data_IF_708096061052
#
_entry.id   IF_708096061052
#
_cell.length_a   1.000
_cell.length_b   1.000
_cell.length_c   1.000
_cell.angle_alpha   90.00
_cell.angle_beta   90.00
_cell.angle_gamma   90.00
#
_symmetry.space_group_name_H-M   'P 1'
#
loop_
_entity.id
_entity.type
_entity.pdbx_description
1 polymer ?
#
# COMPACT_ATOMS: atom_id res chain seq x y z
N UNK A 1 7.29 5.06 18.94
CA UNK A 1 7.25 5.76 19.96
C UNK A 1 7.02 7.40 19.67
N UNK A 2 5.66 8.31 19.87
CA UNK A 2 5.78 9.42 20.03
C UNK A 2 6.82 10.28 20.97
N UNK A 3 7.74 10.89 20.79
CA UNK A 3 9.23 11.72 21.50
C UNK A 3 8.17 13.08 21.98
N UNK A 4 7.47 13.42 22.76
CA UNK A 4 7.19 14.77 23.24
C UNK A 4 7.65 15.23 24.87
N UNK A 5 8.55 16.54 24.29
CA UNK A 5 8.87 17.47 25.42
C UNK A 5 8.32 18.40 25.65
N UNK A 6 8.14 19.28 26.65
CA UNK A 6 7.77 19.82 27.51
C UNK A 6 8.99 20.93 27.60
N UNK A 7 9.04 22.25 27.22
CA UNK A 7 9.89 23.23 27.17
C UNK A 7 10.24 24.20 28.75
N UNK A 8 11.19 24.21 29.32
CA UNK A 8 11.27 24.54 30.57
C UNK A 8 12.18 25.89 30.59
N UNK A 9 12.80 26.53 29.43
CA UNK A 9 13.21 27.36 29.55
C UNK A 9 13.16 28.31 27.90
N UNK A 10 13.44 29.81 27.85
CA UNK A 10 12.85 30.34 27.27
C UNK A 10 14.78 29.58 26.02
N UNK A 11 14.60 29.16 24.44
CA UNK A 11 15.49 28.33 23.77
C UNK A 11 15.43 28.42 22.59
N UNK A 12 16.49 28.80 21.33
CA UNK A 12 16.06 28.16 19.90
C UNK A 12 15.85 26.79 19.86
N UNK A 13 14.95 26.85 18.70
CA UNK A 13 14.29 25.76 18.56
C UNK A 13 15.65 24.73 18.44
N UNK A 14 16.43 24.92 17.23
CA UNK A 14 17.53 24.01 16.40
C UNK A 14 18.41 23.49 18.32
N UNK A 15 19.15 24.89 19.29
CA UNK A 15 19.27 24.44 20.47
C UNK A 15 19.14 23.29 20.69
N UNK A 16 17.37 23.32 21.48
CA UNK A 16 16.66 22.90 21.77
C UNK A 16 16.52 21.10 21.31
N UNK A 17 16.49 20.98 20.11
CA UNK A 17 16.12 19.74 19.72
C UNK A 17 18.22 18.86 19.82
N UNK A 18 19.28 19.77 19.57
CA UNK A 18 20.28 19.42 19.94
C UNK A 18 20.33 18.78 21.30
N UNK A 19 19.96 19.17 22.27
CA UNK A 19 20.14 18.94 24.22
C UNK A 19 19.13 17.96 23.84
N UNK A 20 17.86 17.49 23.43
CA UNK A 20 16.79 16.54 23.47
C UNK A 20 17.38 15.40 22.69
N UNK A 21 17.82 15.27 21.65
CA UNK A 21 18.36 14.40 20.60
C UNK A 21 20.02 13.84 20.38
N UNK A 22 20.30 14.01 21.43
CA UNK A 22 21.66 14.46 21.70
C UNK A 22 22.61 12.72 21.62
N UNK A 23 21.58 11.44 21.06
CA UNK A 23 21.92 10.67 20.47
C UNK A 23 21.82 10.63 18.78
N UNK A 24 21.43 11.75 17.96
CA UNK A 24 21.58 11.65 17.21
C UNK A 24 22.70 12.65 16.29
N UNK A 25 22.79 12.68 15.27
CA UNK A 25 24.13 13.93 14.74
C UNK A 25 23.54 14.31 13.85
N UNK A 26 24.13 16.14 14.12
CA UNK A 26 23.41 17.54 14.21
C UNK A 26 23.22 17.62 12.79
N UNK A 27 23.43 16.86 11.74
CA UNK A 27 22.99 16.88 10.10
C UNK A 27 21.99 16.12 10.09
N UNK A 28 21.65 14.69 11.46
CA UNK A 28 20.29 14.06 11.29
C UNK A 28 19.21 14.98 12.17
N UNK A 29 19.41 15.74 12.94
CA UNK A 29 18.19 16.52 13.74
C UNK A 29 17.98 17.35 12.75
N UNK A 30 19.02 18.21 12.04
CA UNK A 30 18.53 19.75 10.97
C UNK A 30 17.55 18.93 9.98
N UNK A 31 18.22 17.76 9.59
CA UNK A 31 16.58 16.96 8.76
C UNK A 31 16.19 16.73 9.07
N UNK A 32 15.69 16.33 10.33
CA UNK A 32 14.02 16.41 11.14
C UNK A 32 13.43 17.37 11.05
N UNK A 33 14.25 18.68 11.14
CA UNK A 33 13.70 19.71 11.13
C UNK A 33 13.04 20.29 9.77
N UNK A 34 13.83 20.37 8.89
CA UNK A 34 13.86 20.94 7.32
C UNK A 34 12.65 20.16 6.72
N UNK A 35 12.57 18.53 7.63
CA UNK A 35 11.67 17.81 7.00
C UNK A 35 9.72 17.90 7.33
N UNK A 36 10.07 18.71 8.15
CA UNK A 36 8.92 19.52 8.56
C UNK A 36 8.43 17.97 9.66
N UNK A 37 9.38 17.67 10.75
CA UNK A 37 8.83 16.31 11.24
C UNK A 37 8.54 17.09 13.10
N UNK A 38 8.77 18.42 12.97
CA UNK A 38 8.81 19.36 14.27
C UNK A 38 7.25 19.70 14.40
N UNK A 39 7.05 19.48 15.48
CA UNK A 39 5.82 19.96 15.80
C UNK A 39 5.29 20.98 17.13
N UNK A 40 5.21 22.06 17.38
CA UNK A 40 4.99 22.88 18.70
C UNK A 40 3.47 23.39 18.83
N UNK A 41 3.26 22.84 19.87
CA UNK A 41 1.82 23.33 20.29
C UNK A 41 0.54 22.59 19.25
N UNK A 42 0.63 21.85 18.21
CA UNK A 42 0.14 21.43 17.45
C UNK A 42 0.84 21.62 16.29
N UNK A 43 1.53 22.32 15.87
CA UNK A 43 1.83 23.12 14.68
C UNK A 43 2.79 22.76 13.71
N UNK A 44 3.33 22.49 12.83
CA UNK A 44 4.28 22.17 12.07
C UNK A 44 5.63 23.18 11.99
N UNK A 45 6.66 23.37 12.70
CA UNK A 45 7.58 24.34 12.12
C UNK A 45 8.89 23.89 11.28
N UNK A 46 9.64 24.49 10.50
CA UNK A 46 10.38 24.24 9.95
C UNK A 46 11.75 25.58 10.01
N UNK A 47 11.32 26.23 10.86
CA UNK A 47 12.34 27.81 11.27
C UNK A 47 12.96 26.68 12.80
N UNK A 48 14.63 27.24 12.11
CA UNK A 48 15.46 26.74 12.93
C UNK A 48 15.87 27.36 14.26
N UNK A 49 15.66 29.12 13.83
CA UNK A 49 15.80 29.58 14.49
C UNK A 49 14.43 30.21 15.59
N UNK A 50 13.10 29.66 15.68
CA UNK A 50 11.99 29.80 16.32
C UNK A 50 12.39 30.21 17.92
N UNK A 51 12.11 30.95 18.55
CA UNK A 51 12.26 31.06 19.85
C UNK A 51 11.04 30.19 20.65
N UNK A 52 11.32 29.31 21.44
CA UNK A 52 10.64 28.56 22.56
C UNK A 52 10.51 29.02 23.64
N UNK A 53 9.23 28.84 23.80
CA UNK A 53 9.23 29.62 25.55
C UNK A 53 8.74 28.36 26.61
N UNK A 54 8.76 28.76 27.71
CA UNK A 54 8.37 27.89 28.80
C UNK A 54 7.19 27.27 28.60
N UNK A 55 7.11 25.98 28.49
CA UNK A 55 5.39 25.11 28.37
C UNK A 55 4.98 24.93 27.16
N UNK A 56 5.60 25.92 26.31
CA UNK A 56 5.69 25.05 24.60
C UNK A 56 6.25 23.47 24.73
N UNK A 57 4.99 22.93 23.50
CA UNK A 57 4.96 21.02 23.59
C UNK A 57 5.37 21.18 22.17
N UNK A 58 6.76 20.37 22.43
CA UNK A 58 7.47 19.62 21.21
C UNK A 58 7.49 18.15 20.87
N UNK A 59 6.58 18.01 19.30
CA UNK A 59 6.65 16.45 19.36
C UNK A 59 7.65 16.41 17.99
N UNK A 60 7.99 15.45 18.13
CA UNK A 60 8.72 14.68 16.89
C UNK A 60 7.92 13.60 15.91
N UNK A 61 6.69 14.19 15.44
CA UNK A 61 5.99 13.26 14.34
C UNK A 61 6.96 12.37 13.62
N UNK A 62 6.59 10.85 13.12
CA UNK A 62 7.05 10.27 12.32
C UNK A 62 6.55 10.86 10.88
N UNK A 63 7.25 11.92 10.28
CA UNK A 63 7.63 12.69 9.04
C UNK A 63 5.48 13.43 8.22
N UNK A 64 4.98 14.57 8.59
CA UNK A 64 4.25 15.12 8.54
C UNK A 64 4.63 15.09 6.76
N UNK A 65 3.30 14.52 6.13
CA UNK A 65 2.63 15.00 4.88
C UNK A 65 2.69 16.45 4.86
N UNK A 66 2.93 17.14 4.19
CA UNK A 66 2.39 19.10 4.28
C UNK A 66 1.45 18.67 4.03
N UNK A 67 0.01 19.66 4.68
CA UNK A 67 -1.05 19.13 5.06
C UNK A 67 -1.96 19.95 3.79
N UNK A 68 -0.88 20.31 2.50
CA UNK A 68 -1.22 20.64 1.08
C UNK A 68 -1.06 19.53 0.31
N UNK A 69 -0.09 19.27 0.36
CA UNK A 69 -0.03 18.14 -0.37
C UNK A 69 -0.92 17.35 -1.14
N UNK A 70 -1.65 17.41 -1.93
CA UNK A 70 -2.85 16.61 -2.55
C UNK A 70 -2.19 15.08 -3.16
N UNK A 71 -2.13 14.07 -2.61
CA UNK A 71 -1.33 13.38 -3.81
C UNK A 71 -2.66 12.47 -3.78
N UNK A 72 -2.99 12.68 -4.93
CA UNK A 72 -4.14 11.74 -6.09
C UNK A 72 -3.96 10.14 -6.46
N UNK A 73 -4.90 9.43 -5.48
CA UNK A 73 -5.72 8.63 -5.42
C UNK A 73 -4.44 7.68 -4.94
N UNK A 74 -3.56 7.99 -3.82
CA UNK A 74 -3.31 7.09 -3.00
C UNK A 74 -2.96 7.83 -1.44
N UNK A 75 -3.14 6.93 -0.58
CA UNK A 75 -3.04 7.68 0.88
C UNK A 75 -1.46 6.68 1.42
N UNK A 76 -0.70 7.90 2.18
CA UNK A 76 0.34 7.24 2.58
C UNK A 76 0.16 6.72 4.19
N UNK A 77 0.37 5.46 4.14
CA UNK A 77 0.01 4.77 5.75
C UNK A 77 1.14 4.41 6.40
N UNK A 78 2.43 4.22 5.71
CA UNK A 78 3.92 4.39 6.66
C UNK A 78 4.91 4.54 5.52
N UNK A 79 6.11 5.36 6.21
CA UNK A 79 7.13 5.58 5.56
C UNK A 79 8.18 6.19 6.46
N UNK A 80 9.43 5.14 6.13
CA UNK A 80 10.30 5.32 6.75
C UNK A 80 11.60 5.91 6.06
N UNK A 81 12.71 5.63 6.33
CA UNK A 81 14.21 6.04 5.49
C UNK A 81 14.51 4.53 4.53
N UNK A 82 13.62 3.76 4.48
CA UNK A 82 13.91 2.29 3.78
C UNK A 82 12.50 2.05 2.76
N UNK A 83 11.39 2.43 3.06
CA UNK A 83 10.53 2.09 2.54
C UNK A 83 8.85 2.95 2.68
N UNK A 84 7.82 3.02 1.95
CA UNK A 84 6.73 3.68 1.87
C UNK A 84 5.71 2.78 1.86
N UNK A 85 4.66 2.71 2.70
CA UNK A 85 3.60 1.67 2.34
C UNK A 85 1.94 3.13 1.84
N UNK A 86 1.40 2.31 0.90
CA UNK A 86 0.33 3.26 0.79
C UNK A 86 -0.64 2.55 0.76
N UNK A 87 -2.04 3.44 0.57
CA UNK A 87 -3.22 2.35 0.05
C UNK A 87 -3.38 3.56 -1.51
N UNK A 88 -3.56 2.39 -2.45
CA UNK A 88 -3.69 3.16 -3.77
C UNK A 88 -5.84 2.63 -4.17
N UNK A 89 -6.10 3.85 -4.72
CA UNK A 89 -7.29 4.11 -5.28
C UNK A 89 -7.47 3.12 -6.43
N UNK A 90 -8.71 2.46 -6.79
CA UNK A 90 -8.98 2.03 -7.81
C UNK A 90 -8.76 3.06 -9.07
N UNK A 91 -8.72 2.23 -10.15
CA UNK A 91 -8.68 3.11 -11.55
C UNK A 91 -7.27 3.78 -11.60
N UNK A 92 -6.26 3.85 -10.40
CA UNK A 92 -4.71 4.50 -11.03
C UNK A 92 -4.26 3.16 -11.23
N UNK A 93 -3.29 3.50 -11.64
CA UNK A 93 -1.86 2.52 -12.42
C UNK A 93 -0.93 2.34 -10.98
N UNK A 94 -0.33 1.38 -10.86
CA UNK A 94 1.00 1.57 -9.77
C UNK A 94 2.05 1.79 -10.21
N UNK A 95 2.49 1.71 -12.16
CA UNK A 95 3.56 2.01 -12.99
C UNK A 95 3.08 2.46 -14.13
N UNK A 96 3.66 3.15 -14.74
CA UNK A 96 3.30 3.90 -15.91
C UNK A 96 3.55 2.74 -17.05
N UNK A 97 2.42 2.93 -18.24
CA UNK A 97 2.54 1.94 -19.30
C UNK A 97 2.58 2.47 -20.67
N UNK A 98 2.56 1.95 -21.96
CA UNK A 98 3.05 2.53 -22.96
C UNK A 98 1.88 4.11 -23.08
N UNK A 99 0.55 3.69 -22.87
CA UNK A 99 -0.27 4.68 -23.03
C UNK A 99 -0.67 5.67 -22.49
N UNK A 100 -0.45 5.41 -21.35
CA UNK A 100 -0.55 6.63 -19.29
C UNK A 100 0.84 6.04 -18.84
N UNK A 101 1.29 7.48 -19.09
CA UNK A 101 3.04 7.63 -17.91
C UNK A 101 2.83 8.21 -17.14
N UNK A 102 1.73 9.23 -16.51
CA UNK A 102 1.45 10.48 -16.02
C UNK A 102 0.47 9.79 -14.62
N UNK A 103 -0.31 9.51 -15.00
CA UNK A 103 -1.34 9.07 -13.67
C UNK A 103 -1.16 7.41 -13.05
N UNK A 104 -0.20 7.68 -12.37
CA UNK A 104 0.39 6.24 -11.74
C UNK A 104 0.54 6.52 -9.99
N UNK A 105 0.83 5.95 -9.43
CA UNK A 105 0.70 5.72 -7.56
C UNK A 105 2.64 6.05 -7.40
N UNK A 106 3.39 5.12 -8.86
CA UNK A 106 4.66 5.81 -9.00
C UNK A 106 5.38 7.03 -9.08
N UNK A 107 4.58 7.48 -9.59
CA UNK A 107 4.67 9.32 -10.18
C UNK A 107 4.16 10.29 -9.06
N UNK A 108 3.03 9.77 -8.66
CA UNK A 108 2.14 10.85 -7.25
C UNK A 108 3.93 10.76 -6.45
N UNK A 109 4.09 9.70 -5.90
CA UNK A 109 4.82 9.47 -4.86
C UNK A 109 6.17 9.86 -5.43
N UNK A 110 6.94 10.10 -6.40
CA UNK A 110 8.06 9.94 -7.02
C UNK A 110 7.81 12.12 -6.50
N UNK A 111 7.05 12.80 -7.01
CA UNK A 111 6.69 13.68 -7.07
C UNK A 111 6.38 13.91 -5.12
N UNK A 112 6.03 13.47 -4.63
CA UNK A 112 5.92 13.50 -2.97
C UNK A 112 7.59 13.03 -2.71
N UNK A 113 8.29 12.74 -3.30
CA UNK A 113 10.08 12.54 -2.70
C UNK A 113 10.82 13.56 -3.28
N UNK A 114 10.38 13.53 -4.36
CA UNK A 114 11.08 15.18 -4.69
C UNK A 114 10.84 16.86 -3.98
N UNK A 115 9.95 16.36 -3.64
CA UNK A 115 9.61 17.78 -2.43
C UNK A 115 10.15 17.70 -1.05
N UNK A 116 9.72 16.38 -0.57
CA UNK A 116 10.23 15.81 0.73
C UNK A 116 11.53 15.63 1.02
N UNK A 117 12.01 14.97 0.26
CA UNK A 117 13.47 14.21 -0.07
C UNK A 117 14.16 14.05 -1.32
N UNK A 118 14.40 14.95 -1.91
CA UNK A 118 15.17 14.89 -3.30
C UNK A 118 16.31 14.24 -3.61
N UNK A 119 16.86 13.73 -2.48
CA UNK A 119 17.86 12.81 -2.72
C UNK A 119 17.57 11.06 -2.83
N UNK A 120 16.42 11.26 -2.43
CA UNK A 120 15.78 9.81 -2.56
C UNK A 120 15.12 9.45 -3.93
N UNK A 121 15.17 8.01 -3.86
CA UNK A 121 15.12 7.58 -5.70
C UNK A 121 13.65 6.35 -4.82
N UNK A 122 12.81 6.38 -5.79
CA UNK A 122 11.90 5.33 -5.78
C UNK A 122 11.76 3.59 -6.50
N UNK A 123 11.57 2.98 -5.59
CA UNK A 123 11.69 1.37 -6.74
C UNK A 123 10.63 0.93 -5.82
N UNK A 124 9.72 0.29 -7.53
CA UNK A 124 8.96 -0.60 -7.30
C UNK A 124 9.01 -2.19 -6.75
N UNK A 125 8.11 -2.61 -5.23
CA UNK A 125 8.79 -3.44 -5.02
C UNK A 125 7.62 -4.85 -5.41
N UNK A 126 6.38 -4.30 -5.28
CA UNK A 126 5.38 -5.43 -6.20
C UNK A 126 3.97 -4.44 -6.86
N UNK A 127 3.43 -4.96 -7.53
CA UNK A 127 2.48 -4.19 -8.13
C UNK A 127 0.92 -4.83 -8.04
N UNK A 128 -0.21 -3.58 -7.94
CA UNK A 128 -1.37 -4.16 -8.13
C UNK A 128 -1.88 -3.56 -9.62
N UNK A 129 -3.01 -4.55 -10.55
CA UNK A 129 -4.03 -3.89 -11.51
C UNK A 129 -4.60 -2.37 -11.29
N UNK A 130 -4.63 -1.78 -12.45
CA UNK A 130 -5.01 -0.68 -12.68
C UNK A 130 -6.22 -0.62 -11.75
N UNK A 131 -7.31 -1.68 -11.62
CA UNK A 131 -9.05 -1.24 -11.20
C UNK A 131 -9.12 -1.47 -9.75
N UNK A 132 -7.76 -2.65 -9.38
CA UNK A 132 -7.12 -3.00 -8.05
C UNK A 132 -7.06 -1.79 -6.72
N UNK A 133 -7.48 -1.73 -6.09
CA UNK A 133 -7.31 -0.82 -4.72
C UNK A 133 -6.53 -2.00 -3.44
N UNK A 134 -5.70 -1.10 -2.53
CA UNK A 134 -5.66 -1.23 -1.38
C UNK A 134 -4.09 -1.03 -1.33
N UNK A 135 -3.33 -2.27 -0.64
CA UNK A 135 -2.11 -1.70 0.17
C UNK A 135 -0.95 -2.15 -0.54
N UNK A 136 -0.12 -1.34 -0.94
CA UNK A 136 1.45 -1.63 -1.78
C UNK A 136 2.42 -1.26 -0.96
N UNK A 137 3.46 -1.42 -1.31
CA UNK A 137 4.83 -1.35 -1.00
C UNK A 137 6.31 -0.87 -1.98
N UNK A 138 6.63 0.30 -1.50
CA UNK A 138 7.21 0.68 -2.62
C UNK A 138 8.85 0.78 -1.73
N UNK A 139 9.97 0.90 -2.40
CA UNK A 139 11.49 1.44 -1.55
C UNK A 139 11.95 2.07 -1.97
N UNK A 140 12.71 2.63 -1.23
CA UNK A 140 13.01 4.00 -1.38
C UNK A 140 14.73 3.66 -1.37
N UNK A 141 15.18 3.06 -1.96
CA UNK A 141 16.82 2.05 -2.22
C UNK A 141 16.39 1.14 -2.67
N UNK A 142 17.64 1.23 -3.61
CA UNK A 142 17.79 -0.59 -4.33
C UNK A 142 17.58 -1.91 -3.35
N UNK A 143 18.80 -1.78 -2.38
CA UNK A 143 18.63 -2.69 -1.40
C UNK A 143 17.96 -3.32 -1.08
N UNK A 144 16.98 -2.71 -0.57
CA UNK A 144 15.82 -2.97 0.50
C UNK A 144 15.14 -3.32 -0.71
N UNK A 145 14.61 -3.12 -2.09
CA UNK A 145 13.91 -3.60 -3.12
C UNK A 145 14.18 -5.06 -3.42
N UNK A 146 15.44 -5.35 -3.52
CA UNK A 146 16.23 -6.48 -3.89
C UNK A 146 16.00 -7.50 -2.66
N UNK A 147 16.23 -7.01 -1.21
CA UNK A 147 16.35 -7.93 -0.38
C UNK A 147 14.36 -8.31 -0.43
N UNK A 148 13.19 -7.38 -0.48
CA UNK A 148 12.14 -8.10 -0.41
C UNK A 148 12.14 -8.59 -1.62
N UNK A 149 12.18 -8.50 -2.75
CA UNK A 149 12.05 -9.25 -3.68
C UNK A 149 12.69 -10.63 -4.24
N UNK A 150 13.78 -10.70 -3.57
CA UNK A 150 14.58 -12.34 -3.61
C UNK A 150 13.47 -12.92 -2.46
N UNK A 151 13.36 -12.25 -1.55
CA UNK A 151 12.73 -13.66 -0.57
C UNK A 151 11.12 -12.93 -0.33
N UNK A 152 11.07 -12.87 -1.28
CA UNK A 152 9.54 -12.35 -1.22
C UNK A 152 8.61 -13.12 -0.54
N UNK A 153 8.35 -14.91 -0.48
CA UNK A 153 7.65 -15.78 0.23
C UNK A 153 7.95 -15.79 1.48
N UNK A 154 9.42 -15.52 2.32
CA UNK A 154 9.55 -15.57 3.03
C UNK A 154 9.28 -14.29 4.12
N UNK A 155 10.04 -12.97 3.32
CA UNK A 155 9.45 -11.50 3.95
C UNK A 155 7.85 -11.35 3.68
N UNK A 156 6.92 -11.19 2.58
CA UNK A 156 5.71 -11.16 3.21
C UNK A 156 5.11 -12.60 3.36
N UNK A 157 4.77 -13.03 4.01
CA UNK A 157 4.66 -13.84 4.83
C UNK A 157 2.33 -13.97 4.73
N UNK A 158 2.09 -12.63 4.45
CA UNK A 158 0.25 -12.47 4.29
C UNK A 158 0.18 -11.47 3.37
N UNK A 159 -0.68 -11.83 2.09
CA UNK A 159 -1.30 -10.82 1.41
C UNK A 159 -2.59 -11.40 1.19
N UNK A 160 -3.48 -10.02 1.69
CA UNK A 160 -5.29 -10.81 1.43
C UNK A 160 -5.73 -9.98 0.56
N UNK A 161 -7.03 -10.35 -0.07
CA UNK A 161 -7.90 -9.80 -0.64
C UNK A 161 -9.31 -10.15 -0.53
N UNK A 162 -10.27 -8.63 -0.65
CA UNK A 162 -11.80 -8.93 -0.34
C UNK A 162 -11.67 -9.01 -1.76
N UNK A 163 -12.59 -9.98 -2.24
CA UNK A 163 -13.08 -10.32 -3.63
C UNK A 163 -14.62 -10.46 -3.88
N UNK A 164 -15.33 -9.21 -4.03
CA UNK A 164 -16.46 -8.98 -4.39
C UNK A 164 -16.90 -9.67 -5.82
N UNK A 165 -17.94 -10.62 -5.24
CA UNK A 165 -17.84 -11.89 -6.49
C UNK A 165 -19.71 -12.02 -7.09
N UNK A 166 -19.77 -12.11 -7.94
CA UNK A 166 -21.18 -12.73 -8.79
C UNK A 166 -21.84 -14.10 -8.22
N UNK A 167 -22.75 -14.10 -7.61
CA UNK A 167 -23.43 -15.36 -7.09
C UNK A 167 -23.59 -15.78 -5.89
N UNK A 168 -24.14 -16.42 -5.48
CA UNK A 168 -23.82 -17.07 -3.88
C UNK A 168 -22.95 -18.53 -4.19
N UNK A 169 -21.66 -17.92 -3.41
CA UNK A 169 -20.79 -18.95 -2.99
C UNK A 169 -21.09 -19.62 -1.63
N UNK A 170 -20.95 -21.13 -1.67
CA UNK A 170 -21.44 -21.73 -0.50
C UNK A 170 -20.04 -21.88 0.22
N UNK A 171 -19.37 -22.50 -0.15
CA UNK A 171 -18.32 -22.90 0.76
C UNK A 171 -16.54 -22.02 0.45
N UNK A 172 -15.92 -22.16 0.93
CA UNK A 172 -14.59 -21.73 0.34
C UNK A 172 -13.44 -22.81 -0.14
N UNK A 173 -12.57 -22.49 -0.60
CA UNK A 173 -11.77 -23.66 -1.06
C UNK A 173 -10.38 -23.14 -1.86
N UNK A 174 -9.68 -24.04 -2.40
CA UNK A 174 -8.53 -23.96 -3.24
C UNK A 174 -8.70 -23.60 -4.50
N UNK A 175 -7.91 -23.21 -5.25
CA UNK A 175 -8.10 -23.05 -6.74
C UNK A 175 -6.34 -23.41 -7.00
N UNK A 176 -5.83 -24.03 -7.70
CA UNK A 176 -4.58 -24.40 -8.38
C UNK A 176 -5.05 -24.72 -9.66
N UNK A 177 -4.10 -23.80 -10.60
CA UNK A 177 -4.04 -24.11 -11.55
C UNK A 177 -2.71 -23.00 -12.41
N UNK A 178 -2.48 -23.37 -13.79
CA UNK A 178 -1.66 -22.91 -14.74
C UNK A 178 -1.64 -21.51 -15.21
N UNK A 179 -0.97 -20.65 -15.29
CA UNK A 179 -1.83 -19.56 -15.93
C UNK A 179 -0.69 -18.95 -17.08
N UNK A 180 -0.99 -18.96 -18.24
CA UNK A 180 -0.44 -18.55 -19.22
C UNK A 180 -1.11 -16.79 -19.92
N UNK A 181 0.08 -16.19 -20.43
CA UNK A 181 0.04 -14.66 -20.83
C UNK A 181 -0.65 -15.34 -22.08
N UNK A 182 -1.93 -14.50 -22.58
CA UNK A 182 -2.39 -14.80 -23.79
C UNK A 182 -2.65 -13.76 -25.03
N UNK A 183 -3.03 -13.17 -25.92
CA UNK A 183 -2.93 -11.78 -26.61
C UNK A 183 -3.68 -11.15 -26.29
N UNK A 184 -3.50 -9.86 -26.35
CA UNK A 184 -4.03 -8.40 -25.69
C UNK A 184 -3.99 -8.73 -23.78
N UNK A 185 -3.07 -8.89 -23.19
CA UNK A 185 -2.73 -9.27 -21.83
C UNK A 185 -3.77 -10.03 -21.43
N UNK A 186 -4.49 -10.85 -21.85
CA UNK A 186 -5.54 -11.66 -21.23
C UNK A 186 -4.70 -12.47 -21.17
N UNK A 187 -4.90 -12.94 -19.86
CA UNK A 187 -4.59 -14.47 -18.98
C UNK A 187 -5.21 -15.55 -18.84
N UNK A 188 -5.08 -16.59 -19.16
CA UNK A 188 -5.77 -18.09 -19.52
C UNK A 188 -5.63 -18.88 -18.29
N UNK A 189 -6.29 -19.40 -17.57
CA UNK A 189 -5.93 -20.49 -16.80
C UNK A 189 -6.06 -22.14 -17.69
N UNK A 190 -5.30 -23.28 -16.70
CA UNK A 190 -5.46 -24.28 -17.07
C UNK A 190 -5.32 -25.28 -15.73
N UNK A 191 -6.54 -26.49 -15.94
CA UNK A 191 -6.20 -27.27 -14.52
C UNK A 191 -4.81 -28.45 -14.66
N UNK A 192 -4.46 -28.60 -16.37
CA UNK A 192 -3.02 -29.03 -16.06
C UNK A 192 -2.01 -28.67 -16.26
N UNK A 193 -0.88 -28.55 -16.03
CA UNK A 193 0.58 -28.26 -16.49
C UNK A 193 0.56 -27.91 -17.91
N UNK A 194 0.64 -26.54 -18.64
CA UNK A 194 0.61 -26.19 -20.12
C UNK A 194 1.55 -25.48 -20.11
N UNK A 195 2.93 -25.43 -19.48
CA UNK A 195 4.08 -24.42 -19.44
C UNK A 195 3.61 -23.25 -18.79
N UNK A 196 2.37 -23.37 -18.26
CA UNK A 196 2.00 -22.04 -17.63
C UNK A 196 2.87 -21.76 -16.19
N UNK A 197 2.24 -20.41 -15.67
CA UNK A 197 2.84 -20.19 -14.03
C UNK A 197 1.65 -20.74 -12.97
N UNK A 198 2.16 -22.08 -12.17
CA UNK A 198 1.43 -22.27 -11.32
C UNK A 198 0.93 -21.19 -10.34
N UNK A 199 -0.44 -21.31 -10.29
CA UNK A 199 -1.24 -20.32 -9.49
C UNK A 199 -1.91 -20.70 -8.28
N UNK A 200 -1.90 -20.58 -6.73
CA UNK A 200 -2.96 -21.01 -5.80
C UNK A 200 -2.89 -20.02 -5.29
N UNK A 201 -4.26 -19.85 -5.18
CA UNK A 201 -5.34 -18.77 -4.73
C UNK A 201 -6.57 -19.64 -3.38
N UNK A 202 -6.13 -19.35 -2.00
CA UNK A 202 -7.15 -19.87 -1.13
C UNK A 202 -8.48 -18.67 -0.64
N UNK A 203 -9.36 -19.16 -0.61
CA UNK A 203 -10.24 -18.24 -0.65
C UNK A 203 -11.52 -18.24 0.59
N UNK A 204 -12.31 -17.69 1.50
CA UNK A 204 -12.91 -18.12 2.43
C UNK A 204 -14.04 -17.22 1.98
N UNK A 205 -15.58 -17.84 2.54
CA UNK A 205 -16.82 -16.96 2.19
C UNK A 205 -16.59 -16.01 3.66
N UNK A 206 -16.53 -14.87 3.78
CA UNK A 206 -17.05 -13.86 4.72
C UNK A 206 -18.20 -13.45 4.47
N UNK A 207 -19.11 -13.10 3.41
CA UNK A 207 -20.66 -12.85 3.74
C UNK A 207 -20.93 -13.20 2.42
N UNK A 208 -22.44 -13.71 1.98
CA UNK A 208 -22.93 -13.86 0.90
C UNK A 208 -24.69 -14.00 1.15
N UNK A 209 -25.18 -13.19 -0.42
CA UNK A 209 -26.12 -13.14 -0.11
C UNK A 209 -26.80 -14.00 -1.75
N UNK A 210 -28.12 -14.14 -1.94
CA UNK A 210 -28.44 -14.40 -3.41
C UNK A 210 -27.62 -13.96 -4.51
N UNK A 211 -27.02 -12.74 -4.59
CA UNK A 211 -26.73 -12.40 -5.71
C UNK A 211 -25.25 -11.97 -5.59
N UNK A 212 -24.91 -12.05 -4.59
CA UNK A 212 -23.13 -11.66 -4.24
C UNK A 212 -22.61 -12.62 -3.23
N UNK A 213 -20.86 -12.59 -3.50
CA UNK A 213 -20.50 -13.40 -2.32
C UNK A 213 -19.24 -12.33 -2.27
N UNK A 214 -18.81 -11.64 -0.75
CA UNK A 214 -17.70 -11.34 -0.05
C UNK A 214 -16.60 -12.38 0.15
N UNK A 215 -15.58 -12.59 -0.58
CA UNK A 215 -14.52 -13.61 -0.42
C UNK A 215 -13.15 -12.82 0.55
N UNK A 216 -12.56 -13.55 1.27
CA UNK A 216 -11.42 -13.27 2.12
C UNK A 216 -10.48 -14.12 0.99
N UNK A 217 -9.78 -13.39 0.56
CA UNK A 217 -8.82 -14.31 -0.64
C UNK A 217 -7.09 -14.28 0.02
N UNK A 218 -6.50 -15.35 0.21
CA UNK A 218 -5.02 -15.43 0.52
C UNK A 218 -4.28 -16.38 -0.89
N UNK A 219 -3.35 -14.96 -0.92
CA UNK A 219 -2.51 -15.59 -2.11
C UNK A 219 -1.24 -16.30 -1.98
N UNK A 220 -0.99 -17.52 -2.12
CA UNK A 220 0.14 -17.83 -2.03
C UNK A 220 1.17 -17.84 -3.16
N UNK A 221 0.80 -17.22 -4.64
CA UNK A 221 1.06 -16.81 -5.74
C UNK A 221 0.70 -15.62 -6.16
N UNK A 222 1.55 -14.90 -7.26
CA UNK A 222 1.01 -13.43 -7.12
C UNK A 222 1.62 -13.27 -8.37
N UNK A 223 0.21 -14.06 -9.66
CA UNK A 223 0.56 -14.16 -10.74
C UNK A 223 -0.50 -12.62 -11.81
N UNK A 224 -0.26 -12.45 -12.50
CA UNK A 224 -0.90 -11.32 -13.18
C UNK A 224 -2.26 -11.67 -13.18
N UNK A 225 -3.29 -10.94 -12.83
CA UNK A 225 -4.62 -11.05 -13.12
C UNK A 225 -5.45 -12.45 -12.36
N UNK A 226 -4.35 -13.18 -11.21
CA UNK A 226 -4.37 -14.39 -10.69
C UNK A 226 -6.18 -14.54 -10.04
N UNK A 227 -6.34 -13.34 -9.17
CA UNK A 227 -7.35 -13.93 -8.78
C UNK A 227 -8.76 -13.79 -9.53
N UNK A 228 -8.92 -12.50 -10.17
CA UNK A 228 -9.61 -12.20 -11.62
C UNK A 228 -10.13 -13.71 -11.79
N UNK A 229 -8.94 -14.27 -12.37
CA UNK A 229 -8.96 -15.71 -13.86
C UNK A 229 -9.38 -16.76 -12.50
N UNK A 230 -9.05 -16.43 -12.05
CA UNK A 230 -9.37 -18.28 -10.66
C UNK A 230 -10.94 -17.92 -10.02
N UNK A 231 -11.25 -16.93 -9.91
CA UNK A 231 -12.82 -16.11 -9.84
C UNK A 231 -13.48 -16.83 -10.84
N UNK A 232 -13.10 -16.87 -12.21
CA UNK A 232 -13.91 -16.67 -13.60
C UNK A 232 -13.97 -18.63 -13.58
N UNK A 233 -12.77 -19.23 -13.16
CA UNK A 233 -12.94 -20.80 -13.04
C UNK A 233 -14.00 -21.43 -12.12
N UNK A 234 -14.39 -20.97 -11.47
CA UNK A 234 -14.99 -21.28 -10.40
C UNK A 234 -16.89 -20.59 -10.87
N UNK A 235 -16.59 -19.84 -11.45
CA UNK A 235 -17.87 -19.10 -12.64
C UNK A 235 -18.31 -17.98 -11.61
N UNK A 236 -17.70 -17.47 -10.91
CA UNK A 236 -18.28 -16.65 -9.60
C UNK A 236 -16.99 -15.21 -9.69
N UNK A 237 -17.37 -14.75 -11.28
CA UNK A 237 -16.62 -13.26 -11.57
C UNK A 237 -16.52 -12.60 -11.01
N UNK A 238 -15.49 -11.34 -10.70
CA UNK A 238 -15.63 -10.21 -9.63
C UNK A 238 -15.87 -9.28 -10.56
N UNK A 239 -17.00 -9.02 -9.78
CA UNK A 239 -17.83 -7.58 -9.93
C UNK A 239 -17.17 -6.50 -10.36
N UNK A 240 -17.86 -6.41 -11.82
CA UNK A 240 -17.56 -4.85 -12.68
C UNK A 240 -16.04 -5.57 -13.48
N UNK A 241 -15.66 -6.85 -13.29
CA UNK A 241 -14.80 -7.34 -14.54
C UNK A 241 -15.29 -8.08 -15.16
N UNK A 242 -15.43 -6.91 -16.66
CA UNK A 242 -16.02 -7.38 -17.70
C UNK A 242 -15.13 -8.41 -18.74
N UNK A 243 -13.35 -7.66 -18.15
CA UNK A 243 -12.60 -8.83 -18.82
C UNK A 243 -12.63 -10.45 -18.91
N UNK A 244 -13.06 -10.74 -17.22
CA UNK A 244 -13.20 -11.51 -17.09
C UNK A 244 -14.48 -12.48 -16.76
N UNK A 245 -15.61 -11.85 -17.53
CA UNK A 245 -17.20 -12.46 -17.48
C UNK A 245 -17.88 -11.63 -16.34
N UNK A 246 -18.11 -11.06 -15.88
CA UNK A 246 -18.83 -10.43 -14.68
C UNK A 246 -19.95 -9.68 -15.60
N UNK A 247 -20.99 -9.97 -15.08
CA UNK A 247 -22.25 -9.02 -16.09
C UNK A 247 -22.95 -7.81 -15.32
N UNK A 248 -22.50 -7.93 -14.31
CA UNK A 248 -22.58 -6.89 -13.18
C UNK A 248 -21.63 -5.95 -12.91
N UNK A 249 -22.12 -4.59 -12.46
CA UNK A 249 -21.00 -4.11 -12.05
C UNK A 249 -21.93 -2.51 -11.35
N UNK A 250 -22.54 -3.16 -9.84
CA UNK A 250 -23.31 -2.12 -9.28
C UNK A 250 -22.72 -1.26 -8.59
N UNK A 251 -21.23 -1.34 -8.12
CA UNK A 251 -20.51 -0.87 -7.44
C UNK A 251 -19.24 0.51 -8.03
N UNK A 252 -19.42 0.15 -9.57
CA UNK A 252 -19.17 0.92 -10.92
C UNK A 252 -17.23 0.90 -10.91
N UNK A 253 -16.69 -0.37 -10.07
CA UNK A 253 -15.67 -0.50 -10.25
C UNK A 253 -15.37 -2.26 -10.25
N UNK A 254 -13.88 -2.10 -10.18
CA UNK A 254 -13.56 -3.61 -10.44
C UNK A 254 -13.69 -4.23 -8.40
N UNK A 255 -14.72 -5.28 -7.97
CA UNK A 255 -15.00 -5.77 -6.71
C UNK A 255 -13.53 -6.19 -5.88
N UNK A 256 -12.50 -5.74 -6.37
CA UNK A 256 -11.34 -6.36 -5.88
C UNK A 256 -10.46 -5.39 -4.57
N UNK A 257 -9.69 -5.62 -3.85
CA UNK A 257 -9.18 -4.99 -2.94
C UNK A 257 -8.02 -5.82 -2.29
N UNK A 258 -7.00 -5.15 -2.09
CA UNK A 258 -6.06 -5.81 -1.30
C UNK A 258 -5.70 -5.22 0.00
N UNK A 259 -6.33 -5.67 1.39
CA UNK A 259 -6.86 -5.21 2.51
C UNK A 259 -5.52 -5.43 3.54
N UNK A 260 -5.33 -6.50 3.51
CA UNK A 260 -4.20 -7.15 4.54
C UNK A 260 -2.68 -7.20 3.93
N UNK A 261 -1.55 -6.59 4.21
CA UNK A 261 -0.42 -7.12 4.26
C UNK A 261 0.91 -6.76 5.03
N UNK A 262 1.22 -7.88 5.64
CA UNK A 262 2.51 -8.85 6.58
C UNK A 262 3.91 -8.71 5.83
N UNK A 263 4.49 -7.89 6.37
CA UNK A 263 5.95 -8.24 5.73
C UNK A 263 6.56 -8.57 6.89
N UNK A 264 8.11 -8.61 6.75
CA UNK A 264 9.02 -8.19 7.50
C UNK A 264 10.27 -6.90 6.93
N UNK A 265 10.59 -6.62 7.62
CA UNK A 265 11.10 -5.34 7.27
C UNK A 265 12.34 -5.21 7.29
N UNK A 266 12.88 -5.16 5.87
CA UNK A 266 14.14 -5.58 5.54
C UNK A 266 15.85 -5.58 6.39
N UNK A 267 15.25 -3.85 7.03
CA UNK A 267 16.74 -3.69 7.56
C UNK A 267 16.70 -3.66 9.48
N UNK A 268 15.14 -3.84 9.75
CA UNK A 268 15.18 -3.99 10.98
C UNK A 268 14.62 -5.34 11.68
N UNK A 269 14.06 -6.22 10.49
CA UNK A 269 13.64 -7.41 10.87
C UNK A 269 12.48 -8.03 11.74
N UNK A 270 11.76 -6.32 11.72
CA UNK A 270 10.28 -6.51 12.54
C UNK A 270 9.03 -6.62 11.60
N UNK A 271 8.24 -7.74 11.94
CA UNK A 271 7.07 -7.68 11.05
C UNK A 271 6.40 -6.76 11.24
N UNK A 272 5.94 -5.92 10.34
CA UNK A 272 5.07 -5.08 9.98
C UNK A 272 3.52 -5.46 9.71
N UNK A 273 2.64 -5.19 9.81
CA UNK A 273 1.06 -5.33 9.62
C UNK A 273 0.09 -3.84 9.25
N UNK A 274 -0.23 -4.17 7.90
CA UNK A 274 -1.05 -3.06 7.62
C UNK A 274 -2.38 -3.62 6.81
N UNK A 275 -3.41 -2.73 7.45
CA UNK A 275 -4.98 -3.36 6.69
C UNK A 275 -5.46 -2.31 6.86
N UNK A 276 -6.84 -2.25 5.77
CA UNK A 276 -7.48 -1.39 5.38
C UNK A 276 -8.88 -1.81 5.50
N UNK A 277 -9.39 -0.72 5.77
CA UNK A 277 -11.51 -0.63 6.24
C UNK A 277 -11.35 -1.60 4.54
N UNK A 278 -12.40 -2.14 4.95
CA UNK A 278 -13.75 -2.78 3.58
C UNK A 278 -14.27 -1.59 3.10
N UNK A 279 -14.21 -1.71 1.76
CA UNK A 279 -14.48 -0.67 1.16
C UNK A 279 -16.36 -0.07 1.02
N UNK A 280 -16.41 0.83 1.29
CA UNK A 280 -18.23 1.10 1.35
C UNK A 280 -18.95 0.60 0.53
N UNK A 281 -18.65 0.76 -0.59
CA UNK A 281 -19.11 0.03 -1.55
C UNK A 281 -19.23 -1.44 -2.16
N UNK A 282 -18.46 -2.37 -1.28
CA UNK A 282 -18.48 -4.22 -1.27
C UNK A 282 -19.68 -4.11 -0.21
N UNK A 283 -19.63 -3.19 1.17
CA UNK A 283 -20.32 -3.71 2.54
C UNK A 283 -21.96 -3.33 1.62
N UNK A 284 -22.01 -2.17 1.01
CA UNK A 284 -23.62 -2.21 0.33
C UNK A 284 -24.08 -2.83 -0.31
N UNK A 285 -23.70 -4.07 -0.89
CA UNK A 285 -24.08 -5.21 -1.60
C UNK A 285 -24.83 -6.46 -0.88
N UNK A 286 -24.65 -5.95 0.45
CA UNK A 286 -25.58 -7.07 1.56
C UNK A 286 -26.07 -6.62 2.70
N UNK A 287 -26.56 -5.14 2.52
CA UNK A 287 -27.49 -3.93 3.30
C UNK A 287 -29.08 -4.83 2.48
#
# INVERSE_FOLDING_TARGET
>A
MKKEWIVNEQIELLQYLFKQMNNKSRNAVKSILSRGQVVINGQVSKQFDNMLQPGDVIEIKDRVVPADMKLRGIKILFEDDDLIVIEKNAGLLTIATETEKEHTAYKELTYYLRKTQPKRKLFVVHRLDRDTSGLLIFAKNKETKEKIQQTWHQSVPERRYLALVEGHVEKGGTITSWLTDGKNHFVRSSSTNNGGKKAITHYKVSITNKYYSLLDVKLETGRKNQIRVHMQDIKHSVVGDKKYGATSNPIRRLGLHAYLLKFIHPKTNKLLTFETDVPKSFVKMFR
#
